data_IF_038627620168
#
_entry.id   IF_038627620168
#
_cell.length_a   1.000
_cell.length_b   1.000
_cell.length_c   1.000
_cell.angle_alpha   90.00
_cell.angle_beta   90.00
_cell.angle_gamma   90.00
#
_symmetry.space_group_name_H-M   'P 1'
#
loop_
_entity.id
_entity.type
_entity.pdbx_description
1 polymer ?
#
# COMPACT_ATOMS: atom_id res chain seq x y z
N UNK A 1 87.45 47.12 22.34
CA UNK A 1 86.66 45.67 23.14
C UNK A 1 85.06 45.80 22.66
N UNK A 2 84.33 45.41 21.31
CA UNK A 2 82.91 45.59 21.13
C UNK A 2 82.08 44.67 21.79
N UNK A 3 81.28 44.93 22.68
CA UNK A 3 80.13 43.70 23.05
C UNK A 3 79.65 43.56 22.10
N UNK A 4 79.05 42.77 21.32
CA UNK A 4 77.81 42.47 20.70
C UNK A 4 76.83 41.82 21.53
N UNK A 5 75.61 42.57 21.47
CA UNK A 5 74.43 42.43 22.21
C UNK A 5 73.75 41.12 21.00
N UNK A 6 73.13 40.01 21.10
CA UNK A 6 72.53 39.33 20.39
C UNK A 6 71.22 39.23 20.41
N UNK A 7 70.28 39.64 20.55
CA UNK A 7 68.73 39.71 21.00
C UNK A 7 68.02 38.45 20.18
N UNK A 8 67.43 38.18 21.21
CA UNK A 8 66.95 36.71 20.42
C UNK A 8 65.34 36.44 19.79
N UNK A 9 65.36 36.71 18.81
CA UNK A 9 63.96 36.69 18.51
C UNK A 9 63.17 35.41 18.39
N UNK A 10 61.90 35.76 19.24
CA UNK A 10 60.87 34.94 19.80
C UNK A 10 60.16 34.79 18.50
N UNK A 11 60.27 33.90 17.97
CA UNK A 11 58.98 33.27 16.37
C UNK A 11 57.72 32.53 17.36
N UNK A 12 56.87 33.82 18.00
CA UNK A 12 55.33 33.05 18.32
C UNK A 12 54.64 32.57 16.86
N UNK A 13 55.01 31.22 16.80
CA UNK A 13 53.89 30.19 15.87
C UNK A 13 52.85 30.05 16.80
N UNK A 14 51.70 30.76 15.63
CA UNK A 14 50.26 30.49 16.11
C UNK A 14 50.11 29.42 15.49
N UNK A 15 49.86 28.18 16.14
CA UNK A 15 49.54 27.32 16.13
C UNK A 15 48.07 27.71 15.73
N UNK A 16 47.25 27.74 14.36
CA UNK A 16 46.12 27.60 13.96
C UNK A 16 45.43 26.13 14.14
N UNK A 17 45.00 25.86 15.65
CA UNK A 17 44.40 24.59 15.13
C UNK A 17 43.17 24.80 14.55
N UNK A 18 43.18 23.91 13.84
CA UNK A 18 41.61 23.43 12.63
C UNK A 18 40.47 23.56 13.65
N UNK A 19 39.69 24.23 14.10
CA UNK A 19 38.33 24.39 14.41
C UNK A 19 37.62 22.98 13.95
N UNK A 20 37.69 21.94 13.78
CA UNK A 20 36.81 20.56 13.49
C UNK A 20 35.64 21.45 13.95
N UNK A 21 34.59 22.10 12.78
CA UNK A 21 33.43 22.26 12.91
C UNK A 21 32.42 20.69 13.54
N UNK A 22 32.15 20.66 14.67
CA UNK A 22 31.57 19.52 14.83
C UNK A 22 29.93 19.40 13.70
N UNK A 23 30.69 18.38 12.98
CA UNK A 23 29.37 18.29 12.10
C UNK A 23 27.80 17.77 12.52
N UNK A 24 27.38 18.70 13.04
CA UNK A 24 26.03 18.73 13.40
C UNK A 24 25.51 17.04 13.26
N UNK A 25 24.89 16.50 14.32
CA UNK A 25 24.28 15.26 14.82
C UNK A 25 23.20 15.41 13.20
N UNK A 26 23.35 14.53 12.38
CA UNK A 26 22.29 14.70 11.43
C UNK A 26 20.52 13.85 11.95
N UNK A 27 20.19 14.52 12.08
CA UNK A 27 19.01 14.24 12.65
C UNK A 27 17.64 13.91 11.88
N UNK A 28 16.55 12.97 12.31
CA UNK A 28 15.41 12.30 11.47
C UNK A 28 14.41 13.44 11.12
N UNK A 29 14.50 14.74 12.13
CA UNK A 29 13.58 15.18 11.52
C UNK A 29 14.14 16.59 10.70
N UNK A 30 15.56 16.65 10.90
CA UNK A 30 16.29 17.56 9.54
C UNK A 30 16.04 17.04 8.08
N UNK A 31 16.34 15.62 8.07
CA UNK A 31 16.02 15.23 6.72
C UNK A 31 14.58 15.00 6.25
N UNK A 32 13.91 14.75 7.58
CA UNK A 32 12.45 14.84 6.97
C UNK A 32 11.87 15.62 6.73
N UNK A 33 12.56 16.89 7.02
CA UNK A 33 11.52 18.34 7.19
C UNK A 33 12.15 18.99 5.66
N UNK A 34 13.75 18.41 5.64
CA UNK A 34 14.12 18.86 4.17
C UNK A 34 13.66 18.02 2.68
N UNK A 35 13.18 16.78 2.79
CA UNK A 35 12.13 16.07 1.94
C UNK A 35 11.17 16.50 2.03
N UNK A 36 10.32 17.00 3.01
CA UNK A 36 9.16 17.44 2.72
C UNK A 36 8.94 18.97 2.30
N UNK A 37 9.85 19.44 1.74
CA UNK A 37 10.28 20.70 1.11
C UNK A 37 10.83 20.67 -0.58
N UNK A 38 10.75 19.75 -1.14
CA UNK A 38 11.61 19.31 -2.47
C UNK A 38 10.24 19.12 -3.44
N UNK A 39 10.26 19.50 -4.98
CA UNK A 39 8.87 20.28 -5.31
C UNK A 39 8.35 19.17 -5.58
N UNK A 40 8.64 17.67 -6.03
CA UNK A 40 8.21 16.47 -6.18
C UNK A 40 8.54 15.52 -5.10
N UNK A 41 7.29 14.88 -5.18
CA UNK A 41 7.40 13.12 -4.06
C UNK A 41 8.86 12.28 -4.43
N UNK A 42 9.02 12.37 -6.07
CA UNK A 42 10.01 11.66 -6.11
C UNK A 42 11.49 12.26 -5.92
N UNK A 43 11.75 13.94 -6.12
CA UNK A 43 12.98 14.39 -5.39
C UNK A 43 12.98 14.14 -3.97
N UNK A 44 11.82 14.26 -2.93
CA UNK A 44 11.56 13.51 -1.54
C UNK A 44 12.12 12.44 -1.29
N UNK A 45 11.91 11.37 -2.08
CA UNK A 45 12.24 9.87 -1.92
C UNK A 45 13.98 9.70 -2.35
N UNK A 46 14.31 10.40 -3.59
CA UNK A 46 15.95 10.57 -3.91
C UNK A 46 16.21 11.43 -2.66
N UNK A 47 15.81 12.17 -2.14
CA UNK A 47 16.63 12.71 -0.92
C UNK A 47 16.88 12.04 0.21
N UNK A 48 15.87 11.19 0.44
CA UNK A 48 15.61 10.63 1.84
C UNK A 48 16.96 9.33 1.41
N UNK A 49 17.00 8.80 0.37
CA UNK A 49 17.42 7.47 -0.20
C UNK A 49 18.75 7.63 0.46
N UNK A 50 19.77 8.94 -0.21
CA UNK A 50 20.80 9.53 -0.28
C UNK A 50 21.27 9.92 1.41
N UNK A 51 20.13 10.81 1.96
CA UNK A 51 20.98 11.40 3.08
C UNK A 51 20.40 10.02 4.33
N UNK A 52 19.91 8.87 4.29
CA UNK A 52 19.35 8.06 5.25
C UNK A 52 20.72 7.47 5.96
N UNK A 53 21.52 7.74 5.12
CA UNK A 53 23.45 6.79 5.32
C UNK A 53 24.08 8.15 6.31
N UNK A 54 23.28 8.93 6.20
CA UNK A 54 24.27 10.03 7.14
C UNK A 54 23.79 10.17 8.27
N UNK A 55 22.74 9.71 9.04
CA UNK A 55 22.21 9.79 10.05
C UNK A 55 22.41 8.72 11.09
N UNK A 56 23.25 9.17 12.02
CA UNK A 56 24.45 7.60 12.66
C UNK A 56 23.34 7.20 14.12
N UNK A 57 22.20 8.33 14.45
CA UNK A 57 21.54 7.65 15.54
C UNK A 57 20.62 6.25 15.34
N UNK A 58 20.50 5.42 15.97
CA UNK A 58 19.48 4.05 15.50
C UNK A 58 18.05 4.97 15.04
N UNK A 59 17.87 5.54 16.18
CA UNK A 59 16.47 5.97 16.40
C UNK A 59 16.29 6.99 15.32
N UNK A 60 17.02 8.03 15.03
CA UNK A 60 16.64 8.89 13.81
C UNK A 60 16.81 7.88 12.38
N UNK A 61 17.37 7.21 12.47
CA UNK A 61 17.78 6.04 11.03
C UNK A 61 16.74 4.96 10.97
N UNK A 62 16.00 4.58 12.13
CA UNK A 62 14.63 3.85 11.69
C UNK A 62 13.63 4.79 11.72
N UNK A 63 13.60 6.16 12.50
CA UNK A 63 12.38 7.06 11.97
C UNK A 63 12.66 7.76 10.28
N UNK A 64 13.81 7.85 9.99
CA UNK A 64 14.00 8.05 8.59
C UNK A 64 13.50 6.92 7.46
N UNK A 65 13.97 5.52 7.77
CA UNK A 65 13.70 4.52 7.43
C UNK A 65 11.81 4.23 6.66
N UNK A 66 11.01 4.47 8.27
CA UNK A 66 10.07 4.31 8.29
C UNK A 66 9.29 5.53 7.51
N UNK A 67 10.10 6.45 7.53
CA UNK A 67 9.23 7.95 7.12
C UNK A 67 9.13 7.71 5.33
N UNK A 68 9.89 7.44 4.75
CA UNK A 68 10.78 6.75 3.34
C UNK A 68 9.56 5.70 2.97
N UNK A 69 9.48 4.38 3.76
CA UNK A 69 8.62 3.55 3.50
C UNK A 69 7.36 3.88 3.24
N UNK A 70 6.92 4.79 4.21
CA UNK A 70 5.58 5.06 4.40
C UNK A 70 5.54 6.07 2.65
N UNK A 71 6.01 6.65 2.16
CA UNK A 71 5.91 7.90 1.25
C UNK A 71 5.92 6.62 0.14
N UNK A 72 6.75 5.95 -0.02
CA UNK A 72 6.82 4.80 -1.13
C UNK A 72 5.54 4.12 -1.10
N UNK A 73 5.20 3.55 -0.21
CA UNK A 73 3.32 2.94 0.34
C UNK A 73 2.42 3.30 -0.27
N UNK A 74 2.77 5.52 -0.01
CA UNK A 74 1.27 6.03 -0.89
C UNK A 74 1.47 6.19 -2.25
N UNK A 75 2.64 5.88 -2.96
CA UNK A 75 2.99 6.27 -4.11
C UNK A 75 2.68 4.51 -4.72
N UNK A 76 2.49 3.68 -3.86
CA UNK A 76 2.14 2.47 -4.94
C UNK A 76 2.98 1.22 -4.81
N UNK A 77 4.17 1.94 -4.60
CA UNK A 77 5.89 1.06 -4.87
C UNK A 77 6.20 0.18 -3.27
N UNK A 78 5.02 -0.93 -3.70
CA UNK A 78 5.13 -1.79 -2.48
C UNK A 78 5.80 -2.63 -2.20
N UNK A 79 6.56 -3.26 -3.46
CA UNK A 79 7.64 -4.15 -3.44
C UNK A 79 9.00 -3.07 -2.49
N UNK A 80 9.34 -1.74 -2.98
CA UNK A 80 10.41 -1.38 -2.40
C UNK A 80 9.95 -0.79 -1.20
N UNK A 81 8.75 -0.39 -0.50
CA UNK A 81 7.98 -0.08 0.75
C UNK A 81 8.14 -1.57 1.80
N UNK A 82 8.05 -2.53 1.13
CA UNK A 82 8.32 -3.74 2.19
C UNK A 82 9.70 -3.58 2.60
N UNK A 83 10.89 -3.63 1.46
CA UNK A 83 12.19 -3.63 1.92
C UNK A 83 12.80 -2.52 3.12
N UNK A 84 12.22 -1.57 2.59
CA UNK A 84 12.40 -0.50 3.42
C UNK A 84 12.04 -0.37 4.68
N UNK A 85 10.40 -0.80 5.14
CA UNK A 85 9.48 -1.14 6.75
C UNK A 85 10.44 -2.09 6.86
N UNK A 86 11.23 -3.38 6.18
CA UNK A 86 12.08 -4.96 7.07
C UNK A 86 13.66 -3.63 7.36
N UNK A 87 14.06 -2.98 6.51
CA UNK A 87 14.74 -2.41 6.83
C UNK A 87 14.82 -1.45 8.19
N UNK A 88 14.08 -0.56 8.40
CA UNK A 88 13.53 0.00 9.46
C UNK A 88 13.28 -0.67 11.14
N UNK A 89 12.72 -1.79 10.20
CA UNK A 89 12.58 -2.62 11.71
C UNK A 89 13.80 -3.12 12.34
N UNK A 90 14.71 -4.01 11.04
CA UNK A 90 16.16 -4.16 11.65
C UNK A 90 16.94 -3.42 12.63
N UNK A 91 16.63 -2.28 12.10
CA UNK A 91 17.79 -1.24 13.01
C UNK A 91 17.33 -1.21 14.26
N UNK A 92 18.67 -1.70 14.87
CA UNK A 92 18.52 -2.22 16.49
C UNK A 92 18.13 -0.42 17.50
N UNK A 93 17.35 -0.73 18.12
CA UNK A 93 16.57 0.90 19.07
C UNK A 93 16.00 0.36 20.32
N UNK A 94 15.79 0.78 21.37
CA UNK A 94 14.61 0.82 22.03
C UNK A 94 13.88 1.31 22.08
N UNK A 95 12.09 0.93 22.22
CA UNK A 95 11.36 1.51 22.18
C UNK A 95 11.52 2.88 22.92
N UNK A 96 12.27 3.07 23.81
CA UNK A 96 12.07 4.30 24.51
C UNK A 96 13.06 5.23 24.24
N UNK A 97 13.38 4.85 22.69
CA UNK A 97 14.29 6.11 21.81
C UNK A 97 13.25 6.98 20.94
N UNK A 98 12.14 7.58 21.43
CA UNK A 98 11.34 8.49 20.45
C UNK A 98 12.14 9.70 20.24
N UNK A 99 11.85 9.65 18.80
CA UNK A 99 12.33 10.68 17.46
C UNK A 99 11.30 11.69 17.72
N UNK A 100 11.41 13.28 18.87
CA UNK A 100 10.38 14.01 18.61
C UNK A 100 10.04 15.02 17.53
N UNK A 101 8.85 15.08 17.17
CA UNK A 101 8.43 15.70 15.71
C UNK A 101 7.84 14.65 14.85
N UNK A 102 8.45 13.12 15.15
CA UNK A 102 8.45 12.33 13.85
C UNK A 102 7.48 11.31 14.29
N UNK A 103 6.91 10.47 13.76
CA UNK A 103 5.92 9.19 13.61
C UNK A 103 6.96 7.97 13.65
N UNK A 104 6.89 7.70 15.40
CA UNK A 104 7.67 6.72 16.03
C UNK A 104 7.08 4.87 15.90
N UNK A 105 7.36 4.08 15.09
CA UNK A 105 7.00 3.02 15.36
C UNK A 105 8.14 1.78 15.84
N UNK A 106 7.60 1.05 16.54
CA UNK A 106 8.40 -0.44 17.34
C UNK A 106 9.04 -1.26 15.94
N UNK A 107 10.06 -2.14 16.13
CA UNK A 107 9.81 -3.06 15.25
C UNK A 107 8.49 -3.71 14.89
N UNK A 108 8.11 -4.42 15.70
CA UNK A 108 6.56 -5.05 15.45
C UNK A 108 5.65 -4.52 14.39
N UNK A 109 5.58 -3.38 14.24
CA UNK A 109 4.79 -2.70 13.77
C UNK A 109 4.83 -2.60 12.65
N UNK A 110 6.56 -1.52 12.50
CA UNK A 110 7.43 -2.03 11.22
C UNK A 110 7.16 -3.06 10.12
N UNK A 111 7.29 -4.71 11.14
CA UNK A 111 7.03 -5.48 10.12
C UNK A 111 5.50 -6.00 10.12
N UNK A 112 4.72 -5.49 10.21
CA UNK A 112 3.59 -5.78 9.98
C UNK A 112 2.96 -4.44 9.12
N UNK A 113 3.83 -3.32 8.65
CA UNK A 113 3.84 -2.62 8.09
C UNK A 113 4.44 -3.49 6.47
N UNK A 114 5.37 -4.09 6.56
CA UNK A 114 6.66 -4.76 5.30
C UNK A 114 5.64 -6.15 4.93
N UNK A 115 4.96 -6.63 6.60
CA UNK A 115 3.95 -7.59 5.86
C UNK A 115 2.86 -7.24 4.78
N UNK A 116 1.89 -5.80 5.19
CA UNK A 116 0.88 -5.37 4.35
C UNK A 116 1.66 -4.93 2.99
N UNK A 117 2.87 -4.20 3.02
CA UNK A 117 3.18 -4.24 1.55
C UNK A 117 3.71 -5.01 1.06
N UNK A 118 4.05 -6.45 1.72
CA UNK A 118 4.66 -7.13 0.40
C UNK A 118 3.27 -8.06 0.27
N UNK A 119 2.18 -8.27 0.84
CA UNK A 119 0.96 -8.97 0.30
C UNK A 119 0.38 -7.85 -0.71
N UNK A 120 0.40 -6.75 -0.65
CA UNK A 120 0.07 -5.63 -1.74
C UNK A 120 1.06 -5.40 -3.12
N UNK A 121 2.36 -5.95 -3.11
CA UNK A 121 3.15 -6.52 -3.95
C UNK A 121 3.10 -8.03 -4.46
N UNK A 122 2.15 -8.65 -3.56
CA UNK A 122 2.15 -9.71 -4.13
C UNK A 122 3.13 -10.57 -4.02
N UNK A 123 4.08 -10.38 -2.76
CA UNK A 123 5.00 -11.61 -2.44
C UNK A 123 4.76 -12.37 -1.18
N UNK A 124 4.06 -13.07 -1.34
CA UNK A 124 3.33 -13.32 -0.58
C UNK A 124 4.54 -14.68 0.41
N UNK A 125 5.74 -14.64 -0.43
CA UNK A 125 6.74 -15.52 0.52
C UNK A 125 7.45 -14.72 1.49
N UNK A 126 7.78 -13.55 0.95
CA UNK A 126 7.90 -12.38 1.93
C UNK A 126 7.20 -11.77 3.01
N UNK A 127 6.10 -11.94 2.87
CA UNK A 127 4.79 -11.85 3.96
C UNK A 127 4.73 -13.09 4.52
N UNK A 128 4.53 -14.07 4.34
CA UNK A 128 4.87 -15.54 5.28
C UNK A 128 6.18 -15.79 6.39
N UNK A 129 7.45 -15.09 5.75
CA UNK A 129 8.80 -15.13 6.20
C UNK A 129 8.42 -13.60 7.38
N UNK A 130 7.85 -12.74 6.94
CA UNK A 130 7.96 -11.77 8.28
C UNK A 130 6.57 -11.87 9.02
N UNK A 131 6.10 -12.69 9.00
CA UNK A 131 4.77 -13.52 9.93
C UNK A 131 4.97 -14.52 10.71
N UNK A 132 5.83 -15.07 10.30
CA UNK A 132 6.79 -16.18 10.96
C UNK A 132 8.17 -15.76 11.98
N UNK A 133 8.50 -14.50 11.79
CA UNK A 133 9.37 -14.18 12.55
C UNK A 133 9.30 -13.63 13.89
N UNK A 134 9.92 -13.10 14.81
CA UNK A 134 9.46 -12.22 16.30
C UNK A 134 8.35 -12.07 16.36
N UNK A 135 7.22 -11.28 15.10
CA UNK A 135 5.94 -10.73 15.58
C UNK A 135 4.71 -12.21 15.88
N UNK A 136 5.70 -13.33 15.29
CA UNK A 136 4.85 -14.56 15.80
C UNK A 136 4.19 -14.97 17.17
N UNK A 137 5.23 -14.65 18.03
CA UNK A 137 5.24 -14.69 19.47
C UNK A 137 5.26 -13.26 19.79
N UNK A 138 4.55 -12.25 19.43
CA UNK A 138 4.31 -10.91 19.84
C UNK A 138 3.61 -11.22 21.57
N UNK A 139 3.60 -10.18 22.57
CA UNK A 139 2.39 -10.03 23.53
C UNK A 139 1.67 -8.75 23.13
N UNK A 140 1.96 -8.27 22.53
CA UNK A 140 1.19 -7.05 22.11
C UNK A 140 -0.23 -7.39 21.19
N UNK A 141 -1.21 -7.26 22.38
CA UNK A 141 -2.76 -8.07 21.36
C UNK A 141 -2.78 -7.17 20.02
N UNK A 142 -2.70 -6.11 19.79
CA UNK A 142 -2.94 -5.55 18.50
C UNK A 142 -2.52 -5.78 17.42
N UNK A 143 -0.73 -6.19 17.89
CA UNK A 143 0.14 -6.57 16.98
C UNK A 143 -0.36 -7.90 16.24
N UNK A 144 -0.85 -9.14 17.37
CA UNK A 144 -1.60 -10.31 17.28
C UNK A 144 -2.43 -10.76 16.64
N UNK A 145 -3.52 -9.60 16.48
CA UNK A 145 -4.33 -9.43 15.63
C UNK A 145 -3.92 -9.35 14.26
N UNK A 146 -3.26 -8.21 13.95
CA UNK A 146 -2.88 -8.04 12.47
C UNK A 146 -2.19 -9.05 12.09
N UNK A 147 -1.24 -10.01 12.63
CA UNK A 147 -0.66 -11.38 12.23
C UNK A 147 -1.92 -12.15 11.97
N UNK A 148 -2.32 -12.63 12.65
CA UNK A 148 -3.96 -13.72 12.41
C UNK A 148 -4.36 -12.98 11.10
N UNK A 149 -4.96 -12.04 10.93
CA UNK A 149 -5.52 -11.30 10.43
C UNK A 149 -4.71 -11.76 8.66
N UNK A 150 -3.31 -11.32 8.61
CA UNK A 150 -2.69 -11.43 7.55
C UNK A 150 -2.07 -12.48 6.92
N UNK A 151 -2.33 -13.59 8.21
CA UNK A 151 -1.97 -14.96 8.17
C UNK A 151 -3.42 -14.99 6.57
N UNK A 152 -4.64 -14.94 7.08
CA UNK A 152 -5.65 -15.53 6.48
C UNK A 152 -5.64 -14.49 4.87
N UNK A 153 -5.31 -13.38 5.38
CA UNK A 153 -4.86 -12.64 3.97
C UNK A 153 -3.96 -13.21 2.84
N UNK A 154 -2.94 -13.77 3.89
CA UNK A 154 -1.74 -14.40 3.03
C UNK A 154 -2.60 -15.95 2.10
N UNK A 155 -3.21 -16.44 2.92
CA UNK A 155 -3.68 -17.64 2.54
C UNK A 155 -4.59 -17.75 1.40
N UNK A 156 -5.59 -16.28 1.44
CA UNK A 156 -6.35 -15.95 0.75
C UNK A 156 -6.00 -15.38 -0.61
N UNK A 157 -4.66 -15.01 -0.40
CA UNK A 157 -4.00 -14.59 -1.68
C UNK A 157 -3.09 -15.62 -2.65
N UNK A 158 -3.06 -16.63 -2.43
CA UNK A 158 -2.65 -17.82 -2.49
C UNK A 158 -3.38 -19.38 -3.05
N UNK A 159 -4.76 -18.78 -2.84
CA UNK A 159 -5.91 -19.52 -3.32
C UNK A 159 -5.80 -19.32 -4.80
N UNK A 160 -6.17 -20.85 -5.54
CA UNK A 160 -6.18 -20.95 -6.92
C UNK A 160 -7.74 -20.74 -6.93
N UNK A 161 -8.57 -21.50 -6.39
CA UNK A 161 -9.93 -21.84 -6.42
C UNK A 161 -10.76 -21.44 -5.33
N UNK A 162 -12.65 -21.70 -5.60
CA UNK A 162 -13.57 -21.34 -4.53
C UNK A 162 -13.29 -21.41 -3.36
N UNK A 163 -13.07 -23.47 -3.90
CA UNK A 163 -12.63 -24.27 -2.70
C UNK A 163 -11.42 -23.94 -1.39
N UNK A 164 -9.92 -23.20 -1.64
CA UNK A 164 -9.24 -23.14 -0.96
C UNK A 164 -9.60 -21.65 -0.18
N UNK A 165 -10.31 -21.14 -0.66
CA UNK A 165 -11.07 -19.56 0.60
C UNK A 165 -11.46 -19.94 1.89
N UNK A 166 -12.66 -21.25 1.46
CA UNK A 166 -13.45 -21.63 2.49
C UNK A 166 -12.95 -21.65 3.70
N UNK A 167 -11.54 -22.28 4.41
CA UNK A 167 -11.13 -22.35 5.38
C UNK A 167 -10.94 -20.98 5.63
N UNK A 168 -10.18 -20.22 5.16
CA UNK A 168 -10.25 -18.86 5.34
C UNK A 168 -11.32 -17.64 6.07
N UNK A 169 -12.71 -17.90 4.78
CA UNK A 169 -13.90 -17.30 5.14
C UNK A 169 -14.27 -17.66 6.42
N UNK A 170 -14.05 -19.54 7.11
CA UNK A 170 -14.68 -19.54 8.37
C UNK A 170 -13.67 -18.97 9.37
N UNK A 171 -12.41 -19.01 9.44
CA UNK A 171 -11.81 -18.24 10.44
C UNK A 171 -11.92 -16.57 10.49
N UNK A 172 -12.20 -16.31 9.28
CA UNK A 172 -12.73 -14.49 9.78
C UNK A 172 -14.02 -14.21 10.05
N UNK A 173 -14.74 -15.71 9.92
CA UNK A 173 -16.45 -15.36 10.29
C UNK A 173 -16.14 -15.79 12.11
N UNK A 174 -15.05 -16.30 12.33
CA UNK A 174 -14.54 -16.77 14.19
C UNK A 174 -14.20 -15.44 14.48
N UNK A 175 -12.88 -14.70 13.80
CA UNK A 175 -12.54 -13.69 13.88
C UNK A 175 -13.42 -11.90 14.04
N UNK A 176 -14.38 -12.14 13.40
CA UNK A 176 -15.61 -11.04 13.41
C UNK A 176 -16.38 -10.92 14.89
N UNK A 177 -16.08 -12.04 15.82
CA UNK A 177 -16.61 -12.63 16.46
C UNK A 177 -16.14 -12.56 17.96
N UNK A 178 -14.76 -12.43 17.77
CA UNK A 178 -13.63 -12.63 18.88
C UNK A 178 -13.40 -10.83 19.62
N UNK A 179 -13.26 -10.72 20.70
CA UNK A 179 -12.40 -9.54 21.50
C UNK A 179 -11.31 -8.71 20.90
N UNK A 180 -10.50 -10.49 20.85
CA UNK A 180 -9.19 -10.12 21.17
C UNK A 180 -8.94 -9.97 19.50
N UNK A 181 -9.78 -9.77 18.57
CA UNK A 181 -9.35 -9.30 17.18
C UNK A 181 -10.84 -7.30 16.94
N UNK A 182 -10.67 -6.77 18.02
CA UNK A 182 -11.34 -5.65 17.65
C UNK A 182 -10.87 -4.65 17.22
N UNK A 183 -9.15 -4.73 17.28
CA UNK A 183 -8.34 -3.97 16.67
C UNK A 183 -8.27 -3.84 14.86
N UNK A 184 -8.54 -5.29 14.79
CA UNK A 184 -8.55 -5.01 13.20
C UNK A 184 -10.01 -5.62 12.50
N UNK A 185 -11.08 -5.32 13.33
CA UNK A 185 -12.72 -6.02 13.20
C UNK A 185 -12.60 -5.39 11.91
N UNK A 186 -12.86 -4.07 11.71
CA UNK A 186 -13.58 -3.55 10.38
C UNK A 186 -13.08 -3.99 9.24
N UNK A 187 -11.36 -4.25 9.78
CA UNK A 187 -10.69 -4.60 8.35
C UNK A 187 -11.22 -6.28 7.91
N UNK A 188 -11.40 -7.00 8.92
CA UNK A 188 -11.93 -8.23 9.01
C UNK A 188 -13.40 -8.37 8.27
N UNK A 189 -14.79 -7.50 8.61
CA UNK A 189 -15.89 -7.16 8.31
C UNK A 189 -15.70 -6.76 6.74
N UNK A 190 -14.43 -5.89 6.39
CA UNK A 190 -14.63 -5.41 4.78
C UNK A 190 -14.05 -6.66 4.32
N UNK A 191 -13.43 -7.80 4.60
CA UNK A 191 -12.85 -8.62 3.56
C UNK A 191 -13.92 -9.68 3.69
N UNK A 192 -14.61 -9.92 4.80
CA UNK A 192 -15.78 -10.97 4.92
C UNK A 192 -16.93 -10.25 3.65
N UNK A 193 -17.59 -9.06 4.04
CA UNK A 193 -18.49 -8.44 3.18
C UNK A 193 -17.71 -8.29 1.80
N UNK A 194 -16.85 -8.50 1.25
CA UNK A 194 -16.23 -8.18 0.05
C UNK A 194 -16.00 -9.67 -0.75
N UNK A 195 -15.32 -10.85 0.19
CA UNK A 195 -15.87 -11.92 -0.48
C UNK A 195 -16.86 -12.80 -0.53
N UNK A 196 -18.11 -12.43 0.00
CA UNK A 196 -19.22 -13.25 0.53
C UNK A 196 -20.03 -12.39 -0.15
N UNK A 197 -20.11 -11.32 -0.59
CA UNK A 197 -21.57 -10.06 -0.57
C UNK A 197 -22.38 -9.87 0.88
N UNK A 198 -22.77 -10.57 1.61
CA UNK A 198 -23.04 -10.94 2.84
C UNK A 198 -23.22 -9.28 3.19
N UNK A 199 -24.82 -8.91 2.93
CA UNK A 199 -25.43 -7.48 3.26
C UNK A 199 -24.79 -7.24 5.01
N UNK A 200 -24.99 -8.61 5.74
CA UNK A 200 -24.89 -8.05 7.39
C UNK A 200 -23.04 -7.53 7.77
N UNK A 201 -22.54 -8.03 7.01
CA UNK A 201 -21.07 -7.47 7.67
C UNK A 201 -21.08 -6.05 6.83
N UNK A 202 -21.52 -5.25 5.75
CA UNK A 202 -21.44 -4.32 5.19
C UNK A 202 -22.42 -3.00 6.68
N UNK A 203 -23.59 -3.91 7.35
CA UNK A 203 -24.66 -2.94 7.80
C UNK A 203 -24.04 -3.24 9.33
N UNK A 204 -23.23 -4.12 9.61
CA UNK A 204 -22.39 -4.40 11.18
C UNK A 204 -21.15 -3.01 10.84
N UNK A 205 -20.76 -2.92 9.92
CA UNK A 205 -19.52 -1.41 9.52
C UNK A 205 -20.23 -0.19 9.90
N UNK A 206 -21.23 0.00 9.01
CA UNK A 206 -22.07 1.09 9.06
C UNK A 206 -22.67 1.69 10.65
N UNK A 207 -23.26 0.58 11.38
CA UNK A 207 -23.43 0.71 12.98
C UNK A 207 -22.42 0.38 13.82
N UNK A 208 -21.85 -0.27 13.68
CA UNK A 208 -20.54 -0.39 14.54
C UNK A 208 -19.37 0.34 14.94
N UNK A 209 -18.67 1.02 13.52
CA UNK A 209 -17.94 1.10 12.77
C UNK A 209 -17.41 2.55 12.12
N UNK A 210 -18.53 3.42 12.22
CA UNK A 210 -19.15 4.37 11.35
C UNK A 210 -18.38 5.42 11.44
N UNK A 211 -16.92 5.56 11.87
CA UNK A 211 -15.80 6.58 11.52
C UNK A 211 -14.84 5.75 10.73
N UNK A 212 -15.10 4.28 10.65
CA UNK A 212 -13.36 3.48 10.18
C UNK A 212 -13.72 3.82 8.51
N UNK A 213 -12.54 3.70 7.92
CA UNK A 213 -11.97 3.53 6.44
C UNK A 213 -13.00 2.92 5.72
N UNK A 214 -13.34 1.50 6.59
CA UNK A 214 -13.77 0.40 5.94
C UNK A 214 -15.19 0.73 5.99
N UNK A 215 -15.81 1.33 6.21
CA UNK A 215 -17.19 2.09 6.62
C UNK A 215 -17.08 2.52 5.32
N UNK A 216 -16.41 4.03 5.15
CA UNK A 216 -16.67 4.92 4.28
C UNK A 216 -16.53 4.16 2.86
N UNK A 217 -15.41 2.87 2.82
CA UNK A 217 -15.76 2.28 1.66
C UNK A 217 -16.71 1.47 1.15
N UNK A 218 -17.17 0.88 2.10
CA UNK A 218 -18.73 0.15 1.88
C UNK A 218 -20.03 1.78 1.93
N UNK A 219 -19.50 2.57 1.88
CA UNK A 219 -20.85 3.44 1.93
C UNK A 219 -20.25 4.38 0.33
N UNK A 220 -19.42 4.16 -0.37
CA UNK A 220 -18.99 4.61 -1.34
C UNK A 220 -18.17 5.77 -1.58
N UNK A 221 -18.14 6.67 -0.39
CA UNK A 221 -17.46 7.80 0.27
C UNK A 221 -15.98 7.66 -0.19
N UNK A 222 -15.50 6.53 -0.48
CA UNK A 222 -14.11 6.39 -0.88
C UNK A 222 -14.07 5.39 -2.00
N UNK A 223 -12.94 5.91 -2.93
CA UNK A 223 -12.99 4.79 -3.72
C UNK A 223 -11.39 4.25 -3.32
N UNK A 224 -11.45 3.30 -3.14
CA UNK A 224 -10.01 2.18 -3.04
C UNK A 224 -9.55 1.97 -4.77
N UNK A 225 -8.20 2.57 -4.67
CA UNK A 225 -7.55 2.28 -5.71
C UNK A 225 -7.80 0.53 -5.87
N UNK A 226 -7.36 0.04 -7.04
CA UNK A 226 -7.69 -1.97 -7.06
C UNK A 226 -6.12 -2.36 -6.69
N UNK A 227 -5.90 -2.16 -5.07
CA UNK A 227 -4.54 -2.66 -4.48
C UNK A 227 -5.11 -3.35 -3.28
N UNK A 228 -6.24 -3.17 -2.47
CA UNK A 228 -6.00 -4.35 -1.86
C UNK A 228 -6.16 -5.67 -2.15
N UNK A 229 -5.33 -6.54 -2.04
CA UNK A 229 -4.70 -8.04 -2.18
C UNK A 229 -5.84 -9.02 -2.38
N UNK A 230 -7.06 -8.40 -1.66
CA UNK A 230 -8.19 -9.44 -2.20
C UNK A 230 -8.93 -9.33 -3.03
N UNK A 231 -9.10 -8.24 -3.74
CA UNK A 231 -9.56 -8.01 -5.10
C UNK A 231 -8.78 -9.42 -6.83
N UNK A 232 -7.76 -9.78 -6.10
CA UNK A 232 -6.80 -10.90 -6.84
C UNK A 232 -7.59 -12.21 -6.47
N UNK A 233 -8.31 -12.51 -5.42
CA UNK A 233 -8.97 -13.56 -4.51
C UNK A 233 -9.86 -13.96 -6.23
N UNK A 234 -9.41 -15.22 -6.18
CA UNK A 234 -11.28 -16.06 -7.07
C UNK A 234 -12.34 -16.35 -5.94
N UNK A 235 -13.04 -15.55 -6.91
CA UNK A 235 -14.77 -15.77 -6.38
C UNK A 235 -15.41 -16.83 -6.70
N UNK A 236 -15.33 -17.39 -8.45
CA UNK A 236 -16.13 -18.27 -8.60
C UNK A 236 -16.10 -19.59 -8.20
N UNK A 237 -17.43 -20.24 -8.14
CA UNK A 237 -17.45 -21.60 -7.53
C UNK A 237 -17.82 -21.09 -6.24
N UNK A 238 -17.16 -20.32 -5.10
CA UNK A 238 -17.77 -20.62 -4.10
C UNK A 238 -19.55 -20.51 -3.72
N UNK A 239 -19.89 -21.60 -3.03
CA UNK A 239 -21.45 -22.13 -2.77
C UNK A 239 -21.71 -20.58 -1.46
N UNK A 240 -21.39 -19.63 -1.68
CA UNK A 240 -21.73 -18.14 -0.73
C UNK A 240 -23.83 -18.64 -0.72
N UNK A 241 -24.05 -18.50 0.59
CA UNK A 241 -25.90 -18.57 0.15
C UNK A 241 -26.15 -17.73 -0.29
N UNK A 242 -26.77 -17.76 -1.21
CA UNK A 242 -27.77 -16.71 -1.85
C UNK A 242 -28.01 -15.79 -1.22
N UNK A 243 -27.91 -14.70 -1.11
CA UNK A 243 -28.30 -13.53 -0.58
C UNK A 243 -29.18 -12.72 -1.49
N UNK A 244 -30.45 -13.38 -1.65
CA UNK A 244 -31.38 -12.84 -2.44
C UNK A 244 -31.54 -10.92 -1.78
N UNK A 245 -31.18 -10.60 -2.73
CA UNK A 245 -31.37 -9.08 -3.42
C UNK A 245 -30.14 -8.17 -3.02
N UNK A 246 -28.76 -9.12 -3.21
CA UNK A 246 -27.27 -8.08 -3.30
C UNK A 246 -27.75 -7.88 -4.64
N UNK A 247 -27.94 -6.30 -5.24
CA UNK A 247 -27.24 -6.15 -6.06
C UNK A 247 -25.94 -5.73 -5.51
N UNK A 248 -25.32 -6.74 -6.79
CA UNK A 248 -23.50 -6.29 -6.47
C UNK A 248 -23.72 -4.39 -7.05
N UNK A 249 -22.89 -4.24 -6.04
CA UNK A 249 -23.38 -2.78 -5.71
C UNK A 249 -21.78 -2.33 -6.71
N UNK A 250 -21.94 -2.49 -8.00
CA UNK A 250 -21.57 -1.53 -8.88
C UNK A 250 -22.56 0.12 -8.36
N UNK A 251 -22.17 0.76 -7.77
CA UNK A 251 -22.95 1.93 -7.29
C UNK A 251 -23.64 2.71 -8.65
N UNK A 252 -24.52 2.64 -8.85
CA UNK A 252 -25.59 3.00 -9.24
C UNK A 252 -25.62 4.67 -7.98
N UNK A 253 -24.69 5.76 -8.96
CA UNK A 253 -24.16 6.74 -8.93
C UNK A 253 -25.87 7.30 -9.18
N UNK A 254 -26.84 7.64 -8.35
CA UNK A 254 -27.95 8.47 -8.82
C UNK A 254 -27.55 9.60 -9.46
N UNK A 255 -28.22 9.55 -11.03
CA UNK A 255 -27.78 10.73 -11.93
C UNK A 255 -28.74 11.68 -11.68
N UNK A 256 -28.34 12.61 -10.50
CA UNK A 256 -28.67 13.80 -10.38
C UNK A 256 -28.19 14.74 -9.65
N UNK A 257 -26.75 15.14 -9.81
CA UNK A 257 -26.19 16.24 -9.24
C UNK A 257 -24.67 16.41 -10.26
N UNK A 258 -25.11 16.44 -11.46
CA UNK A 258 -23.58 17.01 -12.27
C UNK A 258 -24.16 18.31 -12.53
N UNK A 259 -24.08 19.51 -12.15
CA UNK A 259 -23.76 21.16 -12.12
C UNK A 259 -22.94 21.26 -11.23
N UNK A 260 -21.13 21.46 -11.66
CA UNK A 260 -20.84 22.46 -11.29
C UNK A 260 -19.84 22.57 -11.93
N UNK A 261 -19.72 24.06 -12.47
CA UNK A 261 -19.25 24.66 -13.51
C UNK A 261 -17.07 24.24 -13.63
N UNK A 262 -17.84 24.06 -15.28
CA UNK A 262 -15.98 23.92 -15.80
C UNK A 262 -15.90 24.95 -16.69
N UNK A 263 -14.53 24.91 -15.25
CA UNK A 263 -13.11 26.37 -15.98
C UNK A 263 -12.48 25.35 -16.20
N UNK A 264 -12.05 24.90 -18.16
CA UNK A 264 -10.82 24.89 -18.93
C UNK A 264 -9.61 23.91 -18.64
N UNK A 265 -10.14 22.71 -18.58
CA UNK A 265 -9.46 21.58 -18.41
C UNK A 265 -9.84 20.66 -19.87
N UNK A 266 -8.61 20.73 -20.74
CA UNK A 266 -8.98 19.85 -22.11
C UNK A 266 -9.08 18.62 -22.13
N UNK A 267 -10.78 18.74 -22.64
CA UNK A 267 -11.04 16.67 -22.39
C UNK A 267 -10.02 15.47 -22.52
N UNK A 268 -9.18 15.03 -21.92
CA UNK A 268 -8.84 14.02 -22.42
C UNK A 268 -9.49 12.71 -23.09
N UNK A 269 -9.37 12.42 -23.92
CA UNK A 269 -10.48 11.22 -25.21
C UNK A 269 -10.19 10.26 -24.10
N UNK A 270 -10.94 9.35 -23.75
CA UNK A 270 -11.46 7.84 -23.15
C UNK A 270 -11.12 7.20 -24.26
N UNK A 271 -9.68 6.26 -24.47
CA UNK A 271 -9.41 5.77 -26.03
C UNK A 271 -9.62 4.06 -25.65
N UNK A 272 -9.57 3.70 -24.04
CA UNK A 272 -9.76 1.99 -24.09
C UNK A 272 -10.50 2.06 -22.89
N UNK A 273 -11.23 0.74 -22.79
CA UNK A 273 -11.64 0.54 -21.32
C UNK A 273 -10.78 -0.71 -20.57
N UNK A 274 -9.73 -0.58 -19.51
CA UNK A 274 -9.66 -1.93 -18.61
C UNK A 274 -10.50 -2.60 -18.30
N UNK A 275 -10.29 -3.75 -18.38
CA UNK A 275 -11.25 -5.06 -17.86
C UNK A 275 -11.35 -6.22 -16.54
N UNK A 276 -9.28 -6.08 -16.87
CA UNK A 276 -8.18 -6.39 -15.51
C UNK A 276 -7.08 -6.54 -15.61
N UNK A 277 -6.58 -6.64 -14.86
CA UNK A 277 -4.96 -6.91 -14.94
C UNK A 277 -4.38 -8.64 -14.42
N UNK A 278 -3.49 -8.94 -14.87
CA UNK A 278 -3.39 -10.23 -14.23
C UNK A 278 -1.98 -10.57 -14.29
N UNK A 279 -1.24 -11.58 -13.38
CA UNK A 279 0.46 -11.95 -14.13
C UNK A 279 0.19 -12.96 -14.15
N UNK A 280 -0.94 -14.03 -14.57
CA UNK A 280 -0.99 -14.95 -15.29
C UNK A 280 -1.39 -14.87 -17.05
N UNK A 281 -1.08 -14.94 -17.90
CA UNK A 281 -1.29 -15.00 -19.24
C UNK A 281 -2.93 -15.69 -19.33
N UNK A 282 -2.82 -16.79 -18.90
CA UNK A 282 -3.87 -17.90 -18.66
C UNK A 282 -4.79 -17.26 -18.18
N UNK A 283 -5.31 -16.25 -17.20
CA UNK A 283 -6.15 -15.36 -16.54
C UNK A 283 -6.74 -14.76 -17.37
N UNK A 284 -5.51 -14.36 -17.98
CA UNK A 284 -6.20 -12.86 -18.88
C UNK A 284 -6.73 -13.62 -20.42
N UNK A 285 -6.35 -14.01 -21.03
CA UNK A 285 -6.96 -15.28 -21.84
C UNK A 285 -8.42 -15.87 -21.65
N UNK A 286 -8.54 -16.43 -20.38
CA UNK A 286 -9.92 -16.97 -19.95
C UNK A 286 -10.99 -15.52 -20.12
N UNK A 287 -10.64 -14.30 -19.49
CA UNK A 287 -11.83 -12.70 -19.21
C UNK A 287 -12.05 -12.43 -20.84
N UNK A 288 -10.33 -13.17 -21.30
CA UNK A 288 -11.21 -12.20 -23.23
C UNK A 288 -12.04 -13.01 -23.76
N UNK A 289 -11.91 -14.48 -23.50
CA UNK A 289 -12.64 -15.67 -24.29
C UNK A 289 -14.20 -14.85 -23.68
N UNK A 290 -14.60 -14.52 -22.56
CA UNK A 290 -15.59 -14.33 -21.78
C UNK A 290 -16.06 -13.19 -22.26
N UNK A 291 -15.56 -12.18 -22.40
CA UNK A 291 -15.68 -10.84 -23.02
C UNK A 291 -16.17 -10.76 -24.58
N UNK A 292 -15.13 -11.56 -25.41
CA UNK A 292 -15.64 -12.22 -26.52
C UNK A 292 -17.03 -12.70 -27.05
N UNK A 293 -17.31 -13.32 -25.77
CA UNK A 293 -18.80 -14.28 -26.05
C UNK A 293 -19.71 -13.72 -25.80
N UNK A 294 -19.29 -12.39 -25.45
CA UNK A 294 -20.37 -11.16 -25.21
C UNK A 294 -20.72 -10.07 -26.61
N UNK A 295 -19.41 -10.38 -27.34
CA UNK A 295 -19.64 -9.62 -28.36
C UNK A 295 -19.02 -8.21 -28.52
N UNK A 296 -17.73 -8.50 -27.31
CA UNK A 296 -16.68 -7.37 -27.05
C UNK A 296 -15.03 -7.88 -27.98
N UNK A 297 -14.71 -6.89 -28.58
CA UNK A 297 -13.41 -7.07 -28.98
C UNK A 297 -12.37 -6.81 -28.08
N UNK A 298 -11.91 -7.65 -27.71
CA UNK A 298 -10.92 -7.77 -25.79
C UNK A 298 -9.65 -8.34 -26.43
N UNK A 299 -8.51 -7.18 -25.78
CA UNK A 299 -7.15 -7.87 -26.31
C UNK A 299 -6.51 -7.55 -25.35
N UNK A 300 -5.18 -8.37 -24.99
CA UNK A 300 -4.29 -8.89 -23.81
C UNK A 300 -3.12 -7.61 -24.31
N UNK A 301 -3.21 -6.80 -23.37
CA UNK A 301 -1.56 -5.82 -23.51
C UNK A 301 -1.07 -6.67 -22.91
N UNK A 302 0.85 -6.10 -22.47
CA UNK A 302 1.43 -6.79 -21.55
C UNK A 302 2.37 -5.25 -20.95
N UNK A 303 2.67 -4.99 -19.50
CA UNK A 303 3.69 -4.36 -18.80
C UNK A 303 4.59 -4.80 -18.14
N UNK A 304 5.91 -4.88 -18.25
CA UNK A 304 6.86 -5.40 -17.08
C UNK A 304 6.81 -3.79 -16.15
N UNK A 305 6.78 -4.53 -14.95
CA UNK A 305 7.25 -3.13 -14.15
C UNK A 305 8.34 -3.29 -14.21
N UNK A 306 8.71 -2.20 -13.10
CA UNK A 306 10.43 -1.62 -12.39
C UNK A 306 11.14 -3.22 -11.48
N UNK A 307 10.31 -3.62 -11.32
CA UNK A 307 10.26 -4.84 -10.23
C UNK A 307 10.38 -6.37 -10.94
N UNK A 308 10.70 -6.04 -12.33
CA UNK A 308 10.73 -7.37 -13.60
C UNK A 308 9.58 -7.84 -13.55
N UNK A 309 8.39 -7.66 -12.77
CA UNK A 309 7.10 -8.54 -12.76
C UNK A 309 6.15 -8.17 -14.52
N UNK A 310 6.17 -9.03 -14.88
CA UNK A 310 5.22 -8.99 -15.88
C UNK A 310 3.89 -9.14 -16.08
N UNK A 311 2.90 -8.03 -15.76
CA UNK A 311 1.56 -7.97 -16.45
C UNK A 311 0.83 -8.51 -17.34
N UNK A 312 -0.15 -9.04 -17.43
CA UNK A 312 -1.26 -9.00 -18.62
C UNK A 312 -2.63 -8.20 -18.18
N UNK A 313 -2.84 -7.23 -19.16
CA UNK A 313 -3.50 -6.53 -18.91
C UNK A 313 -4.62 -6.38 -20.24
N UNK A 314 -6.28 -6.76 -19.61
CA UNK A 314 -7.63 -6.88 -20.49
C UNK A 314 -7.62 -5.69 -21.41
N UNK A 315 -8.27 -5.43 -21.93
CA UNK A 315 -8.99 -4.04 -22.58
C UNK A 315 -9.61 -4.25 -23.88
N UNK A 316 -10.45 -3.44 -24.17
CA UNK A 316 -11.42 -3.41 -25.69
C UNK A 316 -11.42 -2.11 -25.60
N UNK A 317 -11.05 -2.02 -27.12
CA UNK A 317 -11.51 -0.27 -27.80
C UNK A 317 -12.61 0.11 -27.38
N UNK A 318 -11.86 1.79 -27.24
CA UNK A 318 -13.30 2.59 -26.98
C UNK A 318 -14.04 3.26 -28.64
N UNK A 319 -15.47 3.12 -28.60
CA UNK A 319 -15.93 3.55 -29.60
C UNK A 319 -15.77 5.11 -29.85
N UNK A 320 -16.24 5.55 -30.75
CA UNK A 320 -16.30 7.35 -31.23
C UNK A 320 -17.43 8.22 -30.26
N UNK A 321 -17.93 6.97 -30.09
CA UNK A 321 -19.80 7.52 -29.16
C UNK A 321 -19.16 7.61 -27.61
N UNK A 322 -18.06 7.06 -27.35
CA UNK A 322 -17.80 7.04 -25.71
C UNK A 322 -18.38 5.99 -25.06
N UNK A 323 -19.58 4.85 -25.57
CA UNK A 323 -20.44 4.22 -25.06
C UNK A 323 -20.21 2.64 -24.44
N UNK A 324 -18.70 1.97 -24.95
CA UNK A 324 -18.43 1.00 -24.75
C UNK A 324 -18.14 0.50 -23.13
N UNK A 325 -17.65 1.60 -22.45
CA UNK A 325 -17.94 1.43 -21.43
C UNK A 325 -18.92 0.98 -20.64
N UNK A 326 -20.32 1.68 -20.77
CA UNK A 326 -21.50 1.37 -20.32
C UNK A 326 -22.19 0.22 -21.16
N UNK A 327 -21.72 0.06 -22.01
CA UNK A 327 -22.24 -1.67 -23.11
C UNK A 327 -21.42 -2.49 -22.13
N UNK A 328 -19.79 -3.04 -21.47
CA UNK A 328 -19.74 -3.64 -20.78
C UNK A 328 -20.14 -3.63 -19.75
N UNK A 329 -20.61 -2.54 -18.92
CA UNK A 329 -20.98 -2.64 -17.58
C UNK A 329 -22.32 -3.11 -17.75
N UNK A 330 -22.70 -2.96 -18.97
CA UNK A 330 -24.65 -3.82 -18.75
C UNK A 330 -24.67 -4.83 -19.18
N UNK A 331 -23.31 -5.41 -19.89
CA UNK A 331 -22.62 -6.89 -20.13
C UNK A 331 -22.39 -7.91 -18.93
N UNK A 332 -22.03 -7.20 -17.86
CA UNK A 332 -21.60 -7.74 -16.44
C UNK A 332 -20.15 -7.65 -16.18
N UNK A 333 -19.50 -7.03 -16.83
CA UNK A 333 -18.23 -6.40 -17.04
C UNK A 333 -17.53 -4.89 -16.20
N UNK A 334 -16.98 -5.27 -15.38
CA UNK A 334 -15.82 -4.56 -14.69
C UNK A 334 -15.38 -3.65 -15.51
N UNK A 335 -15.14 -2.02 -15.89
CA UNK A 335 -14.30 -1.85 -16.69
C UNK A 335 -13.81 -0.62 -16.14
N UNK A 336 -13.11 0.14 -16.23
CA UNK A 336 -12.45 1.52 -16.51
C UNK A 336 -11.59 1.88 -17.80
N UNK A 337 -12.16 3.48 -17.49
CA UNK A 337 -11.62 4.27 -19.02
C UNK A 337 -9.93 4.55 -18.63
N UNK A 338 -9.11 4.27 -19.96
CA UNK A 338 -7.95 4.86 -20.29
C UNK A 338 -8.02 5.95 -21.23
N UNK A 339 -7.41 6.89 -20.55
CA UNK A 339 -7.49 8.06 -21.30
C UNK A 339 -6.31 8.63 -21.87
N UNK A 340 -5.80 9.05 -23.28
CA UNK A 340 -4.83 9.43 -23.92
C UNK A 340 -4.39 10.96 -23.92
#
# INVERSE_FOLDING_TARGET
MKKSFLFPVILNILVVSPMRGQAGVVSARSVIDAAAKKSTVAESVAYLQENVSAVTASADKRAVYAFLAAVLEQQGQYAEAQNTYAQAASVAGSADSAVEGVLNKNSEELVIDAVRCALCAGDYASADSYLNSAVRNTKDERISAYVKLYEQWSSLCKAKDAGDIKESVAMLRTYAALDSMKSVRPSVLLTLWHLTGDAQFSENLKKNYPRSMESAIVRGEIQTLPTPFWYFVPRDGVDLPEVAGVVTAGAAVPADSAKSDSSGAKAEKVVRQQLGLFREEANAKALVERVKSKGFNAEITSETRPSGTKYYIVVVGENEKGSVGEELRTAGFECYPLFE
#
